data_IF_239110685479
#
_entry.id   IF_239110685479
#
_cell.length_a   1.000
_cell.length_b   1.000
_cell.length_c   1.000
_cell.angle_alpha   90.00
_cell.angle_beta   90.00
_cell.angle_gamma   90.00
#
_symmetry.space_group_name_H-M   'P 1'
#
loop_
_entity.id
_entity.type
_entity.pdbx_description
1 polymer ?
#
# COMPACT_ATOMS: atom_id res chain seq x y z
N UNK A 1 10.29 -5.49 8.94
CA UNK A 1 9.45 -4.34 8.44
C UNK A 1 10.11 -3.09 8.97
N UNK A 2 10.56 -2.05 8.04
CA UNK A 2 11.35 -0.93 8.14
C UNK A 2 10.66 0.42 8.06
N UNK A 3 10.75 1.43 8.52
CA UNK A 3 9.85 2.70 8.07
C UNK A 3 10.46 3.28 6.32
N UNK A 4 9.81 3.33 5.60
CA UNK A 4 9.66 3.81 4.63
C UNK A 4 9.76 5.67 4.35
N UNK A 5 10.38 6.22 4.01
CA UNK A 5 9.92 7.79 4.04
C UNK A 5 9.92 7.90 2.41
N UNK A 6 8.33 7.95 2.02
CA UNK A 6 7.92 8.41 0.53
C UNK A 6 7.05 10.23 0.88
N UNK A 7 8.33 10.62 0.05
CA UNK A 7 7.33 12.08 0.13
C UNK A 7 6.52 12.07 -0.56
N UNK A 8 4.99 12.76 -0.09
CA UNK A 8 3.45 12.67 -0.52
C UNK A 8 3.64 13.65 -1.35
N UNK A 9 4.01 15.05 -1.47
CA UNK A 9 3.98 16.28 -2.45
C UNK A 9 4.75 15.97 -3.45
N UNK A 10 5.82 14.97 -3.99
CA UNK A 10 6.18 15.00 -5.28
C UNK A 10 5.60 13.41 -5.69
N UNK A 11 4.13 14.06 -6.27
CA UNK A 11 3.48 12.68 -6.87
C UNK A 11 3.63 12.71 -8.62
N UNK A 12 3.71 11.33 -8.80
CA UNK A 12 3.96 11.16 -10.27
C UNK A 12 3.45 11.97 -11.45
N UNK A 13 3.30 12.19 -12.23
CA UNK A 13 3.06 12.99 -13.10
C UNK A 13 1.45 12.51 -13.94
N UNK A 14 1.61 10.68 -13.94
CA UNK A 14 0.56 10.24 -14.30
C UNK A 14 -0.85 10.49 -13.74
N UNK A 15 -0.34 10.65 -12.27
CA UNK A 15 -1.59 10.91 -10.52
C UNK A 15 -1.94 11.98 -10.58
N UNK A 16 -1.39 12.94 -11.36
CA UNK A 16 -1.68 14.28 -11.34
C UNK A 16 -3.08 14.92 -11.77
N UNK A 17 -3.80 15.86 -11.12
CA UNK A 17 -5.58 15.54 -10.94
C UNK A 17 -5.44 16.87 -12.00
N UNK A 18 -6.09 16.56 -13.27
CA UNK A 18 -6.56 17.58 -14.12
C UNK A 18 -7.58 17.01 -15.30
N UNK A 19 -8.36 17.71 -15.92
CA UNK A 19 -9.72 17.76 -16.65
C UNK A 19 -8.59 16.77 -17.91
N UNK A 20 -7.40 17.09 -18.41
CA UNK A 20 -6.68 16.57 -19.43
C UNK A 20 -6.01 15.15 -19.34
N UNK A 21 -6.39 15.09 -17.77
CA UNK A 21 -5.40 14.07 -17.34
C UNK A 21 -6.15 12.07 -17.32
N UNK A 22 -5.92 11.57 -18.23
CA UNK A 22 -6.03 10.23 -18.65
C UNK A 22 -6.37 9.84 -17.63
N UNK A 23 -5.47 9.49 -16.35
CA UNK A 23 -5.74 9.10 -15.04
C UNK A 23 -7.06 9.58 -13.88
N UNK A 24 -6.95 10.69 -13.93
CA UNK A 24 -8.19 11.40 -13.30
C UNK A 24 -9.59 10.91 -14.15
N UNK A 25 -9.11 11.31 -15.59
CA UNK A 25 -10.73 10.69 -16.30
C UNK A 25 -11.42 9.44 -15.69
N UNK A 26 -10.35 8.39 -15.79
CA UNK A 26 -10.31 7.10 -15.19
C UNK A 26 -11.14 6.89 -13.90
N UNK A 27 -10.41 7.54 -13.52
CA UNK A 27 -11.16 7.70 -11.61
C UNK A 27 -12.36 8.16 -11.84
N UNK A 28 -12.50 8.99 -12.08
CA UNK A 28 -14.28 9.66 -11.97
C UNK A 28 -14.95 8.60 -12.43
N UNK A 29 -14.61 7.86 -13.60
CA UNK A 29 -15.16 6.53 -14.20
C UNK A 29 -15.38 5.60 -13.43
N UNK A 30 -14.46 5.07 -12.62
CA UNK A 30 -14.63 4.10 -11.67
C UNK A 30 -15.18 5.07 -10.54
N UNK A 31 -15.26 6.39 -10.17
CA UNK A 31 -15.96 6.69 -8.92
C UNK A 31 -17.51 6.60 -9.28
N UNK A 32 -18.21 6.96 -11.08
CA UNK A 32 -19.46 6.84 -11.25
C UNK A 32 -19.91 5.58 -11.38
N UNK A 33 -19.18 4.71 -11.13
CA UNK A 33 -19.68 3.27 -11.71
C UNK A 33 -20.01 2.41 -10.57
N UNK A 34 -19.15 3.16 -8.92
CA UNK A 34 -18.91 2.99 -7.46
C UNK A 34 -18.51 1.09 -7.68
N UNK A 35 -17.66 1.03 -8.26
CA UNK A 35 -16.88 -0.27 -8.31
C UNK A 35 -15.40 -0.10 -9.58
N UNK A 36 -14.63 -0.61 -9.20
CA UNK A 36 -13.08 -0.74 -9.95
C UNK A 36 -13.29 -1.96 -10.76
N UNK A 37 -12.74 -1.48 -12.11
CA UNK A 37 -12.39 -2.62 -13.20
C UNK A 37 -11.20 -2.52 -13.30
N UNK A 38 -10.96 -4.39 -13.19
CA UNK A 38 -9.46 -5.25 -13.30
C UNK A 38 -9.58 -5.44 -14.41
N UNK A 39 -10.05 -4.42 -15.51
CA UNK A 39 -9.07 -4.74 -17.18
C UNK A 39 -8.52 -3.32 -17.99
N UNK A 40 -7.18 -3.66 -18.79
CA UNK A 40 -7.26 -2.17 -19.68
C UNK A 40 -8.17 -1.54 -20.07
N UNK A 41 -8.21 -0.24 -20.19
CA UNK A 41 -6.71 0.68 -19.65
C UNK A 41 -7.00 0.80 -18.28
N UNK A 42 -7.95 0.55 -17.16
CA UNK A 42 -8.07 0.87 -15.99
C UNK A 42 -6.97 0.25 -15.05
N UNK A 43 -6.77 -0.69 -15.06
CA UNK A 43 -5.87 -1.43 -14.32
C UNK A 43 -4.05 -1.18 -14.56
N UNK A 44 -3.58 -0.79 -15.67
CA UNK A 44 -2.58 -0.10 -16.23
C UNK A 44 -2.23 1.14 -15.85
N UNK A 45 -3.42 2.21 -15.08
CA UNK A 45 -3.10 3.25 -14.99
C UNK A 45 -1.89 3.68 -13.71
N UNK A 46 -2.06 2.38 -12.88
CA UNK A 46 -1.08 2.60 -11.49
C UNK A 46 0.14 2.00 -11.88
N UNK A 47 0.30 1.91 -13.18
CA UNK A 47 1.46 0.78 -13.02
C UNK A 47 2.19 1.55 -14.19
N UNK A 48 1.84 2.92 -14.36
CA UNK A 48 3.07 3.76 -15.49
C UNK A 48 4.00 3.76 -15.00
N UNK A 49 5.38 4.02 -15.79
CA UNK A 49 6.65 3.92 -15.30
C UNK A 49 7.48 5.16 -14.43
N UNK A 50 6.69 6.17 -14.78
CA UNK A 50 6.92 7.57 -13.60
C UNK A 50 6.66 6.65 -12.41
N UNK A 51 5.19 5.71 -12.20
CA UNK A 51 5.16 5.11 -10.72
C UNK A 51 6.08 4.16 -10.28
N UNK A 52 6.32 3.73 -11.68
CA UNK A 52 7.29 2.42 -10.91
C UNK A 52 8.49 3.19 -10.86
N UNK A 53 9.31 3.44 -11.61
CA UNK A 53 10.61 3.80 -11.37
C UNK A 53 10.80 4.63 -9.87
N UNK A 54 9.35 5.37 -9.41
CA UNK A 54 9.75 6.13 -8.30
C UNK A 54 9.66 5.09 -7.16
N UNK A 55 8.71 4.64 -7.07
CA UNK A 55 8.68 3.37 -5.95
C UNK A 55 9.99 2.32 -5.94
N UNK A 56 10.28 2.26 -7.29
CA UNK A 56 11.51 1.14 -7.08
C UNK A 56 12.71 1.60 -6.27
N UNK A 57 12.91 3.14 -6.38
CA UNK A 57 13.67 4.31 -5.74
C UNK A 57 13.45 4.08 -4.25
N UNK A 58 12.68 4.42 -3.72
CA UNK A 58 11.82 4.98 -2.71
C UNK A 58 11.98 3.76 -1.76
N UNK A 59 11.70 2.46 -2.60
CA UNK A 59 11.40 0.95 -1.63
C UNK A 59 12.62 0.36 -2.25
N UNK A 60 13.91 1.07 -2.58
CA UNK A 60 15.41 0.16 -2.65
C UNK A 60 15.30 -1.26 -3.52
N UNK A 61 14.12 -1.41 -4.29
CA UNK A 61 14.17 -3.18 -4.54
C UNK A 61 13.29 -3.69 -3.81
N UNK A 62 12.93 -3.22 -2.54
CA UNK A 62 12.77 -4.10 -1.69
C UNK A 62 11.05 -4.00 -1.25
N UNK A 63 10.45 -5.17 -0.96
CA UNK A 63 8.98 -5.23 -0.50
C UNK A 63 8.94 -4.56 0.45
N UNK A 64 7.59 -3.66 0.85
CA UNK A 64 6.92 -2.77 2.09
C UNK A 64 7.19 -3.42 3.02
N UNK A 65 6.51 -5.00 3.26
CA UNK A 65 6.20 -5.68 4.26
C UNK A 65 6.80 -6.67 4.56
N UNK A 66 7.70 -7.61 3.87
CA UNK A 66 8.82 -8.25 3.86
C UNK A 66 10.29 -7.97 4.29
N UNK A 67 10.77 -6.61 3.87
CA UNK A 67 11.79 -5.75 3.09
C UNK A 67 12.74 -7.22 2.18
N UNK A 68 12.35 -7.93 1.58
CA UNK A 68 12.94 -8.93 1.09
C UNK A 68 13.38 -7.79 -0.33
N UNK A 69 14.53 -8.42 -0.76
CA UNK A 69 14.93 -7.62 -2.30
C UNK A 69 14.03 -8.22 -3.44
N UNK A 70 13.32 -7.45 -4.17
CA UNK A 70 12.94 -8.30 -5.43
C UNK A 70 13.05 -7.61 -6.79
N UNK A 71 13.38 -8.80 -7.22
CA UNK A 71 12.91 -8.53 -8.75
C UNK A 71 12.26 -8.10 -9.98
N UNK A 72 11.38 -9.30 -9.29
CA UNK A 72 9.57 -8.90 -9.75
C UNK A 72 8.76 -8.53 -8.64
N UNK A 73 7.94 -7.29 -8.92
CA UNK A 73 7.27 -6.60 -7.54
C UNK A 73 5.87 -6.34 -8.47
N UNK A 74 5.04 -6.17 -7.20
CA UNK A 74 3.57 -5.34 -7.58
C UNK A 74 3.66 -4.09 -7.29
N UNK A 75 3.13 -3.38 -8.00
CA UNK A 75 1.85 -2.16 -7.24
C UNK A 75 1.18 -2.89 -6.34
N UNK A 76 1.34 -2.03 -5.09
CA UNK A 76 0.26 -3.06 -3.86
C UNK A 76 -0.48 -1.65 -3.87
N UNK A 77 -1.92 -1.95 -3.35
CA UNK A 77 -3.00 -1.06 -2.83
C UNK A 77 -2.97 -1.00 -1.34
N UNK A 78 -2.63 -0.14 -0.37
CA UNK A 78 -2.88 -0.59 1.10
C UNK A 78 -4.26 -0.56 1.23
N UNK A 79 -5.06 0.31 1.16
CA UNK A 79 -6.39 0.18 0.79
C UNK A 79 -6.96 -0.55 -0.36
N UNK A 80 -7.43 -1.68 0.02
CA UNK A 80 -7.85 -2.63 -1.47
C UNK A 80 -8.64 -1.73 -2.34
N UNK A 81 -8.19 -2.12 -4.22
CA UNK A 81 -8.75 -1.05 -4.83
C UNK A 81 -10.30 -1.50 -5.28
N UNK A 82 -10.46 -2.86 -4.89
CA UNK A 82 -11.72 -3.21 -5.31
C UNK A 82 -12.70 -2.75 -4.29
N UNK A 83 -12.72 -2.28 -3.24
CA UNK A 83 -13.82 -1.57 -1.91
C UNK A 83 -12.88 -0.61 -1.80
N UNK A 84 -12.10 0.69 -1.73
CA UNK A 84 -11.50 1.51 -2.66
C UNK A 84 -11.40 2.16 -3.34
N UNK A 85 -12.19 1.75 -4.49
CA UNK A 85 -12.07 2.08 -5.89
C UNK A 85 -11.93 3.65 -6.44
N UNK A 86 -11.91 4.49 -5.62
CA UNK A 86 -11.83 5.95 -6.03
C UNK A 86 -10.05 6.24 -5.40
N UNK A 87 -9.80 5.37 -3.88
CA UNK A 87 -7.89 5.38 -4.12
C UNK A 87 -6.78 4.10 -4.93
N UNK A 88 -7.70 3.76 -6.04
CA UNK A 88 -6.90 3.25 -7.12
C UNK A 88 -5.85 3.46 -7.84
N UNK A 89 -5.68 5.10 -7.62
CA UNK A 89 -4.57 5.46 -8.33
C UNK A 89 -3.67 6.49 -7.29
N UNK A 90 -4.15 6.60 -6.01
CA UNK A 90 -4.12 7.67 -5.02
C UNK A 90 -2.29 7.34 -4.67
N UNK A 91 -1.75 7.95 -4.84
CA UNK A 91 -0.04 7.91 -4.44
C UNK A 91 -0.38 7.82 -3.29
N UNK A 92 -0.53 8.02 -2.07
CA UNK A 92 -0.79 7.78 -0.69
C UNK A 92 -1.29 6.04 -0.40
N UNK A 93 -1.87 5.81 -1.33
CA UNK A 93 -2.45 3.70 -1.49
C UNK A 93 -1.59 2.84 -2.01
N UNK A 94 -0.57 3.68 -3.01
CA UNK A 94 0.85 2.71 -3.70
C UNK A 94 1.60 2.31 -3.20
N UNK A 95 2.05 1.33 -2.53
CA UNK A 95 3.33 0.41 -2.10
C UNK A 95 3.89 -0.36 -2.86
N UNK A 96 5.27 -0.44 -2.90
CA UNK A 96 6.21 -1.69 -3.51
C UNK A 96 5.91 -2.94 -2.89
N UNK A 97 5.44 -3.84 -2.71
CA UNK A 97 5.46 -5.57 -2.71
C UNK A 97 5.52 -6.50 -3.22
N UNK A 98 6.18 -7.36 -2.91
CA UNK A 98 6.54 -8.59 -3.61
C UNK A 98 5.53 -9.73 -3.69
N UNK A 99 5.27 -10.57 -4.84
CA UNK A 99 3.88 -11.27 -5.64
C UNK A 99 3.73 -11.76 -3.73
N UNK A 100 4.11 -12.39 -2.97
CA UNK A 100 3.48 -12.90 -1.98
C UNK A 100 2.58 -12.16 -0.83
N UNK A 101 3.36 -11.39 -0.69
CA UNK A 101 3.19 -9.85 0.48
C UNK A 101 1.85 -9.67 0.02
N UNK A 102 1.74 -9.65 -1.33
CA UNK A 102 0.63 -8.85 -2.03
C UNK A 102 -0.44 -10.02 -2.36
N UNK A 103 -0.46 -11.02 -2.80
CA UNK A 103 -1.37 -12.40 -2.81
C UNK A 103 -2.12 -12.61 -0.90
N UNK A 104 -0.96 -12.23 -0.24
CA UNK A 104 -1.72 -13.23 0.91
C UNK A 104 -2.21 -11.79 1.51
N UNK A 105 -1.82 -10.86 1.49
CA UNK A 105 -3.18 -9.64 1.77
C UNK A 105 -3.98 -9.75 1.06
N UNK A 106 -4.08 -9.86 -0.08
CA UNK A 106 -5.21 -9.58 -1.28
C UNK A 106 -6.36 -8.24 -0.71
N UNK A 107 -7.55 -8.35 -0.51
CA UNK A 107 -8.59 -7.58 -0.42
C UNK A 107 -8.98 -7.58 1.64
N UNK A 108 -8.12 -8.35 2.37
CA UNK A 108 -7.75 -8.27 3.77
C UNK A 108 -7.26 -6.72 4.25
N UNK A 109 -8.27 -5.84 4.55
CA UNK A 109 -8.12 -4.52 5.39
C UNK A 109 -9.22 -4.41 6.87
N UNK A 110 -8.67 -4.81 7.94
CA UNK A 110 -9.29 -4.51 9.16
C UNK A 110 -9.14 -3.53 9.68
N UNK A 111 -10.60 -3.19 10.05
CA UNK A 111 -10.47 -1.47 10.34
C UNK A 111 -10.75 -1.13 11.72
N UNK A 112 -10.46 -0.42 13.02
CA UNK A 112 -11.32 -0.50 14.18
C UNK A 112 -11.83 0.82 14.10
N UNK A 113 -11.90 1.76 13.37
CA UNK A 113 -13.09 3.14 13.27
C UNK A 113 -14.38 2.59 12.04
N UNK A 114 -14.70 3.52 11.44
CA UNK A 114 -15.69 3.96 10.63
C UNK A 114 -15.22 3.83 8.87
N UNK A 115 -15.70 3.03 8.24
CA UNK A 115 -15.02 2.73 6.94
C UNK A 115 -14.79 4.04 6.32
N UNK A 116 -14.52 4.59 5.40
CA UNK A 116 -14.29 5.90 4.95
C UNK A 116 -15.12 6.31 3.59
N UNK A 117 -15.65 6.93 3.14
CA UNK A 117 -16.74 7.19 1.97
C UNK A 117 -15.72 7.69 0.74
N UNK A 118 -16.44 7.61 -0.28
CA UNK A 118 -15.69 8.46 -0.94
C UNK A 118 -15.83 9.51 -1.08
N UNK A 119 -15.17 10.23 -1.75
CA UNK A 119 -15.47 11.98 -1.68
C UNK A 119 -16.17 12.38 -2.49
N UNK A 120 -16.87 13.86 -2.53
CA UNK A 120 -17.45 14.41 -3.97
C UNK A 120 -16.42 14.42 -4.63
N UNK A 121 -16.92 14.10 -5.85
CA UNK A 121 -15.99 14.44 -7.18
C UNK A 121 -15.79 15.99 -7.92
N UNK A 122 -16.32 16.64 -7.11
CA UNK A 122 -15.95 17.94 -7.38
C UNK A 122 -14.85 18.64 -6.43
N UNK A 123 -14.13 17.32 -5.32
CA UNK A 123 -13.21 18.09 -3.89
C UNK A 123 -12.34 16.69 -4.14
N UNK A 124 -11.80 16.33 -5.14
CA UNK A 124 -10.18 15.86 -5.53
C UNK A 124 -9.02 16.28 -5.98
N UNK A 125 -9.00 17.44 -5.19
CA UNK A 125 -7.91 18.03 -5.10
C UNK A 125 -6.74 16.99 -3.84
N UNK A 126 -7.18 16.60 -2.87
CA UNK A 126 -6.06 16.09 -2.00
C UNK A 126 -6.17 14.32 -2.40
N UNK A 127 -6.89 14.32 -3.00
CA UNK A 127 -7.14 12.27 -3.37
C UNK A 127 -6.10 11.57 -3.15
N UNK A 128 -4.75 12.21 -3.72
CA UNK A 128 -3.60 11.61 -3.85
C UNK A 128 -2.98 11.59 -1.87
N UNK A 129 -3.32 11.97 -0.77
CA UNK A 129 -3.58 12.23 0.15
C UNK A 129 -3.99 12.40 1.34
N UNK A 130 -5.58 11.97 0.76
CA UNK A 130 -6.71 11.71 1.47
C UNK A 130 -6.46 10.71 2.59
N UNK A 131 -5.74 9.86 2.44
CA UNK A 131 -5.93 8.41 2.66
C UNK A 131 -5.17 8.71 4.06
N UNK A 132 -3.72 9.26 3.96
CA UNK A 132 -2.62 9.69 5.27
C UNK A 132 -3.39 11.07 6.17
N UNK A 133 -4.10 11.84 5.04
CA UNK A 133 -4.59 13.54 5.65
C UNK A 133 -5.64 12.94 7.20
N UNK A 134 -6.41 12.03 6.62
CA UNK A 134 -7.64 12.04 7.13
C UNK A 134 -8.35 10.68 7.34
N UNK A 135 -7.93 9.25 6.29
CA UNK A 135 -9.22 8.31 6.65
C UNK A 135 -7.81 7.26 7.90
N UNK A 136 -6.96 7.51 7.58
CA UNK A 136 -6.33 6.72 8.46
C UNK A 136 -6.74 7.34 10.02
N UNK A 137 -6.80 8.12 10.37
CA UNK A 137 -7.64 8.44 11.94
C UNK A 137 -8.69 8.07 11.69
N UNK A 138 -9.66 8.54 10.69
CA UNK A 138 -11.10 7.77 10.87
C UNK A 138 -11.09 6.45 10.79
N UNK A 139 -10.47 5.45 10.35
CA UNK A 139 -10.61 4.27 9.85
C UNK A 139 -9.73 3.38 11.10
N UNK A 140 -8.25 3.74 11.51
CA UNK A 140 -7.66 3.18 12.34
C UNK A 140 -7.25 1.43 11.87
N UNK A 141 -6.82 1.64 10.78
CA UNK A 141 -6.16 0.13 9.86
C UNK A 141 -5.44 -0.11 10.71
N UNK A 142 -6.25 -1.94 10.36
CA UNK A 142 -4.74 -2.64 11.47
C UNK A 142 -4.07 -2.85 10.81
N UNK A 143 -3.66 -3.16 9.84
CA UNK A 143 -2.82 -3.26 8.35
C UNK A 143 -1.62 -2.11 9.14
N UNK A 144 -0.52 -2.56 8.97
CA UNK A 144 0.49 -1.17 9.15
C UNK A 144 1.39 -0.57 7.67
N UNK A 145 0.99 0.59 7.24
CA UNK A 145 1.30 0.90 6.60
C UNK A 145 3.24 1.29 6.75
N UNK A 146 4.16 0.97 6.15
CA UNK A 146 5.30 1.61 6.61
C UNK A 146 5.79 2.79 6.37
N UNK A 147 5.14 3.30 5.42
CA UNK A 147 5.15 4.51 5.19
C UNK A 147 4.97 6.17 6.23
N UNK A 148 3.93 5.18 7.01
CA UNK A 148 2.73 6.41 8.16
C UNK A 148 3.74 6.02 9.49
N UNK A 149 4.41 4.98 9.86
CA UNK A 149 4.83 4.34 11.15
C UNK A 149 5.88 3.77 11.22
N UNK A 150 6.67 3.82 12.19
CA UNK A 150 8.06 3.51 12.31
C UNK A 150 7.94 1.89 12.67
N UNK A 151 8.21 0.64 12.61
CA UNK A 151 7.13 -0.95 12.15
C UNK A 151 8.22 -1.16 13.58
N UNK A 152 9.62 -0.73 13.54
CA UNK A 152 10.59 -1.31 14.04
C UNK A 152 10.61 -1.83 15.37
N UNK A 153 10.23 -0.71 16.52
CA UNK A 153 10.01 -1.13 17.92
C UNK A 153 9.22 -2.28 18.94
N UNK A 154 8.00 -2.28 17.32
CA UNK A 154 6.83 -3.33 17.73
C UNK A 154 7.04 -4.54 16.94
N UNK A 155 8.50 -5.06 16.31
CA UNK A 155 8.37 -6.09 15.95
C UNK A 155 9.90 -6.88 16.96
N UNK A 156 9.35 -7.87 16.96
CA UNK A 156 10.21 -8.68 17.51
C UNK A 156 10.57 -9.89 16.86
N UNK A 157 12.25 -10.28 16.81
CA UNK A 157 12.35 -11.16 15.93
C UNK A 157 13.59 -12.01 16.77
N UNK A 158 13.03 -13.39 16.50
CA UNK A 158 13.61 -14.26 17.41
C UNK A 158 15.13 -15.04 16.52
N UNK A 159 15.41 -16.08 17.94
CA UNK A 159 17.26 -16.76 16.91
C UNK A 159 16.57 -17.75 15.80
N UNK A 160 15.45 -17.93 15.92
CA UNK A 160 15.03 -18.81 14.82
C UNK A 160 14.84 -18.05 13.87
N UNK A 161 14.97 -16.35 13.84
CA UNK A 161 14.02 -15.73 12.80
C UNK A 161 12.63 -15.78 12.83
N UNK A 162 12.03 -15.93 13.56
CA UNK A 162 10.32 -16.03 13.33
C UNK A 162 10.49 -13.95 14.17
N UNK A 163 9.00 -14.32 13.19
CA UNK A 163 8.98 -12.43 13.46
C UNK A 163 7.58 -12.31 13.83
N UNK A 164 7.54 -12.19 15.11
CA UNK A 164 6.54 -11.59 16.36
C UNK A 164 5.96 -10.29 16.83
N UNK A 165 5.34 -10.07 17.37
CA UNK A 165 5.22 -8.76 18.25
C UNK A 165 3.64 -9.09 19.11
N UNK A 166 3.83 -8.12 20.35
CA UNK A 166 3.03 -8.01 20.86
C UNK A 166 1.47 -6.98 21.16
N UNK A 167 1.71 -5.98 19.58
CA UNK A 167 0.71 -5.33 19.35
C UNK A 167 0.19 -6.31 18.13
N UNK A 168 -1.12 -6.05 18.75
CA UNK A 168 -2.69 -6.75 18.03
C UNK A 168 -2.82 -6.37 16.20
N UNK A 169 -1.99 -4.96 16.20
CA UNK A 169 -1.88 -4.84 14.71
C UNK A 169 -0.86 -5.15 13.51
N UNK A 170 0.40 -5.27 14.46
CA UNK A 170 1.57 -5.69 13.85
C UNK A 170 1.54 -7.17 13.97
N UNK A 171 0.73 -7.99 14.84
CA UNK A 171 0.37 -9.32 14.33
C UNK A 171 -0.43 -9.39 13.38
N UNK A 172 -1.68 -8.73 13.25
CA UNK A 172 -2.57 -8.95 12.14
C UNK A 172 -1.87 -8.82 10.47
N UNK A 173 -0.77 -7.65 10.72
CA UNK A 173 -0.33 -7.51 9.40
C UNK A 173 1.24 -9.01 9.01
N UNK A 174 1.69 -9.12 10.29
CA UNK A 174 2.82 -10.36 10.36
C UNK A 174 1.51 -11.51 9.62
N UNK A 175 0.58 -11.68 10.13
CA UNK A 175 -0.08 -12.90 9.66
C UNK A 175 -1.18 -12.56 8.23
N UNK A 176 -1.63 -11.52 7.51
CA UNK A 176 -2.53 -11.44 6.76
C UNK A 176 -1.17 -11.05 5.41
N UNK A 177 0.05 -10.37 5.70
CA UNK A 177 1.09 -10.59 4.12
C UNK A 177 1.70 -11.56 4.41
N UNK A 178 1.95 -12.64 5.55
CA UNK A 178 2.52 -13.85 5.90
C UNK A 178 4.05 -13.58 5.82
N UNK A 179 4.52 -12.83 7.03
CA UNK A 179 6.12 -12.40 7.03
C UNK A 179 6.73 -12.93 7.66
N UNK A 180 5.68 -13.98 8.47
CA UNK A 180 6.49 -15.16 9.14
C UNK A 180 6.54 -16.58 8.65
N UNK A 181 7.65 -16.32 7.37
CA UNK A 181 7.82 -18.11 6.76
C UNK A 181 9.37 -18.41 6.68
N UNK A 182 9.24 -19.49 6.70
CA UNK A 182 10.38 -20.43 6.14
C UNK A 182 11.68 -19.51 5.62
N UNK A 183 11.44 -18.97 4.40
CA UNK A 183 12.03 -18.69 3.64
C UNK A 183 12.84 -16.99 4.40
N UNK A 184 11.65 -16.57 4.97
CA UNK A 184 11.96 -14.94 5.05
C UNK A 184 13.03 -15.18 6.85
N UNK A 185 12.59 -16.33 7.40
CA UNK A 185 13.05 -16.92 8.74
C UNK A 185 14.78 -16.96 8.44
N UNK A 186 14.62 -18.06 7.80
CA UNK A 186 16.05 -18.63 7.41
C UNK A 186 16.98 -17.41 6.90
N UNK A 187 16.39 -16.62 6.15
CA UNK A 187 16.96 -15.31 6.03
C UNK A 187 17.29 -14.13 7.15
N UNK A 188 16.94 -14.45 7.88
CA UNK A 188 16.55 -13.11 9.58
C UNK A 188 17.64 -14.39 10.39
N UNK A 189 18.10 -15.57 10.83
CA UNK A 189 18.57 -16.24 11.62
C UNK A 189 20.41 -15.90 10.71
N UNK A 190 20.64 -15.73 9.85
CA UNK A 190 21.65 -15.17 9.51
C UNK A 190 22.28 -13.57 9.98
N UNK A 191 21.27 -13.11 10.82
CA UNK A 191 21.94 -11.71 10.93
C UNK A 191 21.81 -11.63 12.82
N UNK A 192 21.63 -13.14 12.84
CA UNK A 192 22.09 -13.55 14.60
C UNK A 192 23.59 -14.20 15.12
#
# INVERSE_FOLDING_TARGET
>A
MKKIDKDLAVIPPSLVIGDDKLTHQRRLELIAKKHYINEAPYNDRYKTDDIRDRLVRIYNNKCAFCEQKVEQYHIEHFRPKQIYYWLAYSWDNLLLACHYCNNYKGINFAIKGKRAKCPNTKDLKNINTISSSKYNLQEQPKLINPEQSDPSPYLIFEKDGKITSDNDDYKYTIDICRIDRKYLNDGRKKHY
#
